data_IF_235510865433
#
_entry.id   IF_235510865433
#
_cell.length_a   1.000
_cell.length_b   1.000
_cell.length_c   1.000
_cell.angle_alpha   90.00
_cell.angle_beta   90.00
_cell.angle_gamma   90.00
#
_symmetry.space_group_name_H-M   'P 1'
#
loop_
_entity.id
_entity.type
_entity.pdbx_description
1 polymer ?
#
# COMPACT_ATOMS: atom_id res chain seq x y z
N UNK A 1 27.29 -5.51 15.62
CA UNK A 1 28.53 -4.22 15.55
C UNK A 1 28.09 -3.07 14.61
N UNK A 2 28.26 -1.98 15.46
CA UNK A 2 28.43 -0.75 15.00
C UNK A 2 29.70 0.08 15.42
N UNK A 3 30.51 -0.25 13.94
CA UNK A 3 31.42 0.09 13.79
C UNK A 3 31.96 2.04 13.59
N UNK A 4 32.36 2.81 14.80
CA UNK A 4 32.00 4.06 14.46
C UNK A 4 33.29 4.56 14.03
N UNK A 5 34.04 4.66 13.37
CA UNK A 5 35.44 5.54 12.83
C UNK A 5 34.81 6.72 13.09
N UNK A 6 35.61 7.51 13.96
CA UNK A 6 36.15 9.15 14.29
C UNK A 6 36.86 9.81 13.20
N UNK A 7 36.87 10.55 12.59
CA UNK A 7 37.82 11.34 11.78
C UNK A 7 38.63 11.98 13.39
N UNK A 8 40.24 12.23 13.04
CA UNK A 8 40.97 12.51 13.78
C UNK A 8 40.94 14.40 14.57
N UNK A 9 40.29 14.51 13.38
CA UNK A 9 40.31 16.04 13.43
C UNK A 9 38.70 16.58 13.35
N UNK A 10 37.63 16.01 13.78
CA UNK A 10 36.34 16.82 13.99
C UNK A 10 36.37 16.99 15.64
N UNK A 11 35.96 18.06 15.80
CA UNK A 11 35.60 18.54 17.10
C UNK A 11 34.78 18.16 17.74
N UNK A 12 33.43 17.93 16.86
CA UNK A 12 32.26 17.69 17.36
C UNK A 12 31.70 16.25 16.52
N UNK A 13 31.22 15.30 16.76
CA UNK A 13 30.35 14.30 16.22
C UNK A 13 28.60 13.99 16.70
N UNK A 14 28.11 14.05 15.83
CA UNK A 14 26.39 13.83 16.11
C UNK A 14 26.24 12.49 15.69
N UNK A 15 25.74 11.77 16.51
CA UNK A 15 24.92 11.10 16.12
C UNK A 15 23.31 10.86 15.97
N UNK A 16 22.93 10.77 15.09
CA UNK A 16 21.54 11.31 14.64
C UNK A 16 20.68 9.75 14.98
N UNK A 17 19.65 9.47 15.60
CA UNK A 17 18.87 8.03 15.85
C UNK A 17 17.32 8.90 15.45
N UNK A 18 17.16 8.99 13.96
CA UNK A 18 15.28 8.82 14.00
C UNK A 18 14.71 7.47 14.10
N UNK A 19 13.56 8.07 14.82
CA UNK A 19 12.29 7.71 15.04
C UNK A 19 11.08 8.34 14.47
N UNK A 20 10.56 7.36 14.54
CA UNK A 20 9.06 8.27 13.43
C UNK A 20 7.99 9.11 14.05
N UNK A 21 8.53 8.93 15.45
CA UNK A 21 7.58 9.96 16.46
C UNK A 21 8.87 11.24 16.93
N UNK A 22 9.82 11.05 17.21
CA UNK A 22 10.72 12.12 18.20
C UNK A 22 12.30 12.00 17.14
N UNK A 23 12.92 12.74 17.10
CA UNK A 23 13.73 12.94 17.08
C UNK A 23 15.18 13.26 18.16
N UNK A 24 15.78 12.22 18.64
CA UNK A 24 16.99 12.59 19.81
C UNK A 24 18.05 13.00 19.04
N UNK A 25 18.77 13.90 19.32
CA UNK A 25 20.26 14.44 18.87
C UNK A 25 20.85 14.26 19.84
N UNK A 26 21.97 13.29 20.07
CA UNK A 26 22.92 13.39 20.50
C UNK A 26 24.23 14.00 20.22
N UNK A 27 24.38 15.18 20.67
CA UNK A 27 25.71 15.73 21.02
C UNK A 27 27.09 15.59 21.51
N UNK A 28 27.90 15.22 20.84
CA UNK A 28 29.09 14.43 21.55
C UNK A 28 29.97 15.30 21.67
N UNK A 29 30.27 16.43 22.25
CA UNK A 29 31.39 17.32 22.36
C UNK A 29 32.45 16.91 22.65
N UNK A 30 33.47 16.76 21.70
CA UNK A 30 35.42 16.36 22.35
C UNK A 30 35.76 17.82 22.52
N UNK A 31 36.13 18.05 24.21
CA UNK A 31 36.50 19.06 24.49
C UNK A 31 37.71 19.18 24.43
N UNK A 32 38.93 19.76 23.94
CA UNK A 32 40.45 19.86 24.27
C UNK A 32 40.88 19.63 25.45
N UNK A 33 41.51 18.62 25.63
CA UNK A 33 42.29 18.45 27.59
C UNK A 33 41.20 17.88 28.37
N UNK A 34 40.31 17.03 27.69
CA UNK A 34 39.44 15.79 28.66
C UNK A 34 40.23 14.72 28.61
N UNK A 35 40.43 13.95 29.30
CA UNK A 35 41.07 12.47 29.62
C UNK A 35 39.22 11.31 29.11
N UNK A 36 40.05 10.93 28.82
CA UNK A 36 38.71 9.86 27.75
C UNK A 36 38.06 9.07 28.94
N UNK A 37 38.41 9.61 30.37
CA UNK A 37 37.91 8.23 31.38
C UNK A 37 36.28 9.03 32.09
N UNK A 38 36.15 10.62 30.95
CA UNK A 38 34.92 10.86 31.40
C UNK A 38 34.12 11.73 30.31
N UNK A 39 32.84 11.16 29.88
CA UNK A 39 31.82 11.69 28.77
C UNK A 39 31.06 12.28 29.67
N UNK A 40 30.12 13.58 29.28
CA UNK A 40 29.19 14.41 29.64
C UNK A 40 28.20 13.98 28.65
N UNK A 41 27.20 13.28 29.17
CA UNK A 41 25.37 13.40 27.89
C UNK A 41 24.80 14.26 28.18
N UNK A 42 23.96 15.34 27.75
CA UNK A 42 23.42 15.85 27.66
C UNK A 42 21.83 15.60 26.91
N UNK A 43 20.91 15.12 27.18
CA UNK A 43 19.43 14.35 27.15
C UNK A 43 18.94 15.79 26.68
N UNK A 44 17.76 16.17 25.96
CA UNK A 44 17.09 16.97 25.54
C UNK A 44 16.26 16.73 25.29
N UNK A 45 14.81 16.65 25.85
CA UNK A 45 13.58 15.96 25.61
C UNK A 45 12.40 17.57 24.75
N UNK A 46 12.26 17.62 23.82
CA UNK A 46 11.01 18.47 22.93
C UNK A 46 9.96 18.01 23.62
N UNK A 47 9.15 18.61 24.50
CA UNK A 47 7.29 18.50 24.40
C UNK A 47 6.88 19.70 23.75
N UNK A 48 6.27 19.54 22.66
CA UNK A 48 5.39 20.26 21.97
C UNK A 48 4.05 20.26 23.33
N UNK A 49 3.88 20.92 24.58
CA UNK A 49 2.37 20.72 24.45
C UNK A 49 1.82 22.21 24.30
N UNK A 50 0.47 22.30 23.39
CA UNK A 50 -0.73 23.52 23.90
C UNK A 50 -0.30 24.32 25.17
N UNK A 51 0.36 25.75 25.29
CA UNK A 51 0.21 26.72 26.13
C UNK A 51 1.26 26.38 27.58
N UNK A 52 2.50 26.00 27.49
CA UNK A 52 3.32 25.92 29.15
C UNK A 52 4.27 26.36 28.76
N UNK A 53 5.10 27.43 28.99
CA UNK A 53 6.35 27.53 29.06
C UNK A 53 7.57 26.45 28.85
N UNK A 54 9.22 26.85 28.41
CA UNK A 54 10.03 25.45 28.31
C UNK A 54 10.51 25.11 29.85
N UNK A 55 10.01 23.96 29.73
CA UNK A 55 11.01 23.85 31.04
C UNK A 55 12.15 22.42 30.51
N UNK A 56 13.71 23.01 30.73
CA UNK A 56 14.81 22.44 30.15
C UNK A 56 15.24 21.44 31.17
N UNK A 57 14.84 19.54 31.37
CA UNK A 57 15.41 19.27 32.42
C UNK A 57 17.06 18.84 31.86
N UNK A 58 17.82 18.83 32.45
CA UNK A 58 19.53 18.92 32.25
C UNK A 58 19.93 17.38 33.11
N UNK A 59 20.08 16.43 33.06
CA UNK A 59 20.58 15.39 33.66
C UNK A 59 22.14 15.42 33.39
N UNK A 60 22.82 14.99 33.99
CA UNK A 60 24.36 14.90 33.40
C UNK A 60 25.03 13.46 34.08
N UNK A 61 25.37 12.85 33.46
CA UNK A 61 25.62 11.41 34.46
C UNK A 61 27.35 10.73 34.01
N UNK A 62 28.14 11.04 34.72
CA UNK A 62 29.56 10.14 34.52
C UNK A 62 29.84 9.23 34.43
N UNK A 63 30.41 8.49 34.00
CA UNK A 63 30.17 6.70 33.76
C UNK A 63 31.93 6.37 33.09
N UNK A 64 32.22 5.32 34.48
CA UNK A 64 33.82 4.72 33.68
C UNK A 64 33.73 3.53 32.38
N UNK A 65 34.89 3.44 31.96
CA UNK A 65 34.84 3.04 30.47
C UNK A 65 34.79 1.58 30.37
N UNK A 66 34.77 0.73 31.80
CA UNK A 66 34.46 -0.89 31.20
C UNK A 66 32.80 -0.76 32.22
N UNK A 67 31.90 -0.13 32.82
CA UNK A 67 30.22 0.04 32.51
C UNK A 67 29.99 0.71 31.86
N UNK A 68 30.53 1.37 30.63
CA UNK A 68 29.95 2.07 29.27
C UNK A 68 29.56 1.06 28.22
N UNK A 69 30.60 0.37 28.07
CA UNK A 69 30.25 -0.92 27.01
C UNK A 69 28.63 -1.75 27.75
N UNK A 70 28.71 -2.45 29.03
CA UNK A 70 27.80 -2.32 29.72
C UNK A 70 26.14 -1.76 29.62
N UNK A 71 26.65 -0.62 30.04
CA UNK A 71 25.50 0.61 30.08
C UNK A 71 24.91 0.78 29.14
N UNK A 72 25.49 0.84 28.04
CA UNK A 72 25.27 1.27 26.39
C UNK A 72 24.27 0.07 26.26
N UNK A 73 24.67 -1.33 26.39
CA UNK A 73 24.38 -2.61 25.90
C UNK A 73 22.90 -2.47 26.66
N UNK A 74 23.33 -2.49 28.21
CA UNK A 74 21.65 -2.52 28.58
C UNK A 74 20.57 -1.65 28.25
N UNK A 75 20.88 -0.13 28.10
CA UNK A 75 20.23 0.51 27.13
C UNK A 75 19.80 0.64 25.98
N UNK A 76 20.72 0.01 25.32
CA UNK A 76 20.11 -0.32 23.79
C UNK A 76 19.21 -1.68 24.21
N UNK A 77 19.82 -2.28 25.17
CA UNK A 77 18.63 -3.55 25.16
C UNK A 77 17.26 -3.14 25.78
N UNK A 78 17.38 -2.17 26.80
CA UNK A 78 16.11 -1.51 27.08
C UNK A 78 14.91 -0.85 26.39
N UNK A 79 15.89 0.04 25.43
CA UNK A 79 15.62 0.59 24.77
C UNK A 79 14.89 -0.25 23.22
N UNK A 80 15.53 -1.46 22.77
CA UNK A 80 15.02 -2.15 22.10
C UNK A 80 13.51 -3.13 22.63
N UNK A 81 13.63 -3.32 23.44
CA UNK A 81 12.74 -3.45 24.31
C UNK A 81 11.03 -3.13 24.57
N UNK A 82 11.52 -1.28 24.63
CA UNK A 82 10.47 -0.59 24.62
C UNK A 82 10.30 0.05 23.74
N UNK A 83 10.60 -0.26 22.43
CA UNK A 83 10.21 0.39 21.19
C UNK A 83 9.63 -1.05 20.26
N UNK A 84 10.37 -2.65 20.60
CA UNK A 84 9.61 -3.32 20.04
C UNK A 84 8.40 -3.65 20.45
N UNK A 85 8.03 -3.35 21.91
CA UNK A 85 6.35 -3.25 22.78
C UNK A 85 5.86 -2.18 22.33
N UNK A 86 6.52 -1.17 21.47
CA UNK A 86 5.62 0.24 20.66
C UNK A 86 4.72 -0.23 19.16
N UNK A 87 5.56 -1.27 18.81
CA UNK A 87 5.03 -1.84 17.46
C UNK A 87 3.74 -2.69 17.78
N UNK A 88 2.76 -2.27 18.14
CA UNK A 88 1.34 -3.67 18.28
C UNK A 88 0.77 -3.51 16.23
N UNK A 89 2.16 -4.07 15.59
CA UNK A 89 1.98 -4.97 14.05
C UNK A 89 0.78 -5.80 14.86
N UNK A 90 -0.39 -6.11 13.97
CA UNK A 90 -0.88 -7.11 14.35
C UNK A 90 -0.52 -8.41 13.94
N UNK A 91 -0.45 -9.42 14.89
CA UNK A 91 0.58 -10.48 15.33
C UNK A 91 0.29 -11.66 14.38
N UNK A 92 -1.25 -11.64 14.20
CA UNK A 92 -1.51 -12.62 13.12
C UNK A 92 -1.51 -13.03 12.17
N UNK A 93 -0.90 -13.68 11.14
CA UNK A 93 -1.08 -13.69 9.58
C UNK A 93 -1.17 -14.95 8.85
N UNK A 94 -1.60 -14.87 8.02
CA UNK A 94 -2.18 -15.81 7.18
C UNK A 94 -1.74 -15.89 5.27
N UNK A 95 -1.37 -16.98 4.94
CA UNK A 95 -0.63 -17.12 3.55
C UNK A 95 -1.75 -17.69 2.75
N UNK A 96 -1.89 -16.65 1.95
CA UNK A 96 -3.28 -16.69 0.53
C UNK A 96 -2.46 -16.13 -0.90
N UNK A 97 -3.10 -16.75 -1.69
CA UNK A 97 -2.33 -16.17 -3.23
C UNK A 97 -1.18 -16.33 -3.52
N UNK A 98 -0.61 -16.41 -2.49
CA UNK A 98 1.20 -16.52 -2.62
C UNK A 98 1.24 -15.34 -1.56
N UNK A 99 1.01 -14.61 -1.10
CA UNK A 99 0.91 -13.55 -0.18
C UNK A 99 0.81 -13.84 1.12
N UNK A 100 2.05 -12.51 1.89
CA UNK A 100 1.70 -13.33 3.55
C UNK A 100 0.75 -11.39 3.82
N UNK A 101 -0.64 -12.42 4.67
CA UNK A 101 -1.30 -11.24 5.09
C UNK A 101 -1.17 -11.22 6.85
N UNK A 102 -1.10 -9.72 7.15
CA UNK A 102 -1.55 -9.63 8.88
C UNK A 102 -3.26 -9.50 8.65
N UNK A 103 -3.45 -9.95 9.39
CA UNK A 103 -4.81 -9.88 10.31
C UNK A 103 -5.33 -8.83 11.00
N UNK A 104 -6.16 -7.51 11.15
CA UNK A 104 -5.84 -6.32 11.73
C UNK A 104 -7.25 -6.96 12.91
N UNK A 105 -6.72 -6.21 14.20
CA UNK A 105 -7.30 -6.72 15.68
C UNK A 105 -7.45 -6.06 16.07
N UNK A 106 -8.65 -6.12 17.41
CA UNK A 106 -9.00 -4.67 17.99
C UNK A 106 -9.98 -3.74 17.43
N UNK A 107 -10.66 -2.71 18.57
CA UNK A 107 -11.25 -1.92 18.43
C UNK A 107 -11.08 -0.73 17.30
N UNK A 108 -10.99 -0.80 15.83
CA UNK A 108 -10.29 0.45 15.21
C UNK A 108 -11.11 0.86 13.90
N UNK A 109 -10.47 2.02 13.24
CA UNK A 109 -11.31 1.93 12.09
C UNK A 109 -10.78 1.40 10.71
N UNK A 110 -12.11 1.63 9.58
CA UNK A 110 -13.32 2.54 9.65
C UNK A 110 -14.21 1.78 10.61
N UNK A 111 -15.05 2.85 11.18
CA UNK A 111 -15.97 2.28 12.13
C UNK A 111 -16.14 3.35 13.48
N UNK A 112 -17.03 3.19 14.28
CA UNK A 112 -16.49 2.41 15.05
C UNK A 112 -16.83 1.04 15.24
N UNK A 113 -15.45 0.22 15.36
CA UNK A 113 -15.57 -1.59 14.42
C UNK A 113 -14.91 -2.36 14.70
N UNK A 114 -14.61 -3.67 15.49
CA UNK A 114 -14.65 -4.68 16.51
C UNK A 114 -13.80 -5.58 15.57
N UNK A 115 -12.41 -5.59 14.72
CA UNK A 115 -11.62 -6.47 14.21
C UNK A 115 -11.11 -7.84 15.10
N UNK A 116 -11.50 -8.98 14.44
CA UNK A 116 -10.90 -9.97 15.31
C UNK A 116 -10.24 -11.08 14.08
N UNK A 117 -9.40 -11.89 14.43
CA UNK A 117 -9.08 -12.70 13.69
C UNK A 117 -9.68 -13.84 13.42
N UNK A 118 -10.42 -14.66 14.46
CA UNK A 118 -11.29 -15.58 14.06
C UNK A 118 -12.69 -15.25 12.87
N UNK A 119 -12.67 -13.73 12.58
CA UNK A 119 -13.44 -13.31 11.57
C UNK A 119 -12.84 -13.50 9.86
N UNK A 120 -11.52 -14.29 9.73
CA UNK A 120 -11.16 -14.27 8.89
C UNK A 120 -10.55 -15.79 8.88
N UNK A 121 -10.58 -16.49 7.66
CA UNK A 121 -10.44 -17.90 7.75
C UNK A 121 -9.91 -18.69 6.14
N UNK A 122 -8.91 -19.58 6.22
CA UNK A 122 -8.59 -19.92 4.74
C UNK A 122 -9.03 -21.63 5.09
N UNK A 123 -9.93 -21.71 3.82
CA UNK A 123 -10.19 -23.59 3.81
C UNK A 123 -10.06 -23.48 2.31
N UNK A 124 -9.80 -24.16 2.00
CA UNK A 124 -9.02 -25.28 0.68
C UNK A 124 -8.75 -23.66 -0.41
N UNK A 125 -7.64 -23.20 -0.50
CA UNK A 125 -7.52 -22.24 -0.71
C UNK A 125 -8.29 -20.89 -1.17
N UNK A 126 -9.70 -20.87 -0.35
CA UNK A 126 -10.66 -19.77 -0.10
C UNK A 126 -10.37 -18.78 0.64
N UNK A 127 -10.41 -17.72 0.70
CA UNK A 127 -10.11 -16.66 1.94
C UNK A 127 -11.75 -16.18 2.30
N UNK A 128 -12.24 -16.30 3.48
CA UNK A 128 -13.48 -15.81 3.97
C UNK A 128 -13.29 -14.94 4.77
N UNK A 129 -13.82 -13.71 4.84
CA UNK A 129 -14.10 -12.77 5.37
C UNK A 129 -15.78 -12.99 6.10
N UNK A 130 -15.92 -12.64 7.67
CA UNK A 130 -16.79 -12.29 8.29
C UNK A 130 -17.36 -11.34 8.87
N UNK A 131 -18.27 -10.99 8.54
CA UNK A 131 -19.21 -9.82 10.00
C UNK A 131 -20.15 -10.92 10.82
N UNK A 132 -19.96 -11.43 11.92
CA UNK A 132 -21.07 -12.20 12.81
C UNK A 132 -21.10 -11.59 14.19
N UNK A 133 -22.19 -12.16 14.61
CA UNK A 133 -22.20 -11.52 16.22
C UNK A 133 -21.35 -11.86 17.45
N UNK A 134 -20.92 -10.98 18.33
CA UNK A 134 -19.86 -11.42 19.48
C UNK A 134 -20.65 -11.64 20.59
N UNK A 135 -20.40 -12.55 22.00
CA UNK A 135 -20.52 -13.04 23.04
C UNK A 135 -21.20 -11.53 23.89
N UNK A 136 -20.52 -10.15 23.50
CA UNK A 136 -21.08 -8.87 24.22
C UNK A 136 -21.82 -8.29 23.80
N UNK A 137 -22.54 -8.71 22.51
CA UNK A 137 -23.72 -7.70 21.75
C UNK A 137 -22.94 -7.31 20.78
N UNK A 138 -21.66 -6.78 20.57
CA UNK A 138 -21.22 -6.48 19.63
C UNK A 138 -21.47 -7.22 18.30
N UNK A 139 -20.61 -6.27 17.10
CA UNK A 139 -20.64 -6.97 15.52
C UNK A 139 -19.24 -7.34 15.78
N UNK A 140 -18.36 -8.01 14.75
CA UNK A 140 -16.68 -8.52 14.34
C UNK A 140 -17.17 -7.85 13.08
N UNK A 141 -15.64 -7.40 12.55
CA UNK A 141 -15.18 -7.01 11.39
C UNK A 141 -14.05 -8.24 10.83
N UNK A 142 -13.99 -7.81 9.59
CA UNK A 142 -12.78 -8.50 9.20
C UNK A 142 -11.57 -7.86 8.23
N UNK A 143 -10.24 -7.14 8.86
CA UNK A 143 -9.70 -6.84 7.69
C UNK A 143 -8.31 -7.82 7.66
N UNK A 144 -7.71 -7.82 6.34
CA UNK A 144 -6.02 -8.49 6.27
C UNK A 144 -5.54 -7.40 5.15
N UNK A 145 -4.24 -7.29 5.95
CA UNK A 145 -2.91 -6.15 4.52
C UNK A 145 -2.03 -6.87 4.42
N UNK A 146 -1.48 -6.82 3.33
CA UNK A 146 -0.31 -7.13 2.77
C UNK A 146 1.44 -7.17 3.59
N UNK A 147 2.24 -8.15 3.52
CA UNK A 147 3.39 -7.57 4.97
C UNK A 147 3.93 -6.46 3.79
N UNK A 148 3.83 -6.63 2.94
CA UNK A 148 4.71 -5.56 1.87
C UNK A 148 4.18 -4.76 0.77
N UNK A 149 4.44 -3.99 0.34
CA UNK A 149 4.19 -2.89 -0.68
C UNK A 149 4.85 -3.79 -2.18
N UNK A 150 3.66 -3.38 -3.12
CA UNK A 150 4.02 -3.78 -4.42
C UNK A 150 3.77 -3.12 -5.52
N UNK A 151 3.84 -1.80 -5.51
CA UNK A 151 3.98 -0.70 -6.41
C UNK A 151 3.04 -0.86 -7.50
N UNK A 152 3.77 0.41 -8.91
CA UNK A 152 3.08 0.13 -9.97
C UNK A 152 2.64 -1.23 -10.16
N UNK A 153 1.32 -1.44 -10.72
CA UNK A 153 0.81 -2.51 -11.65
C UNK A 153 -0.54 -2.86 -11.77
N UNK A 154 -1.21 -4.21 -11.99
CA UNK A 154 -2.50 -4.43 -11.77
C UNK A 154 -2.57 -5.05 -10.73
N UNK A 155 -3.90 -4.85 -9.54
CA UNK A 155 -4.33 -5.49 -8.89
C UNK A 155 -5.52 -6.41 -9.05
N UNK A 156 -5.86 -7.19 -8.91
CA UNK A 156 -6.50 -8.02 -9.08
C UNK A 156 -7.60 -9.23 -8.07
N UNK A 157 -8.70 -8.75 -7.95
CA UNK A 157 -9.42 -10.14 -6.86
C UNK A 157 -9.88 -10.62 -7.64
N UNK A 158 -10.35 -11.82 -7.03
CA UNK A 158 -11.54 -12.50 -7.68
C UNK A 158 -12.23 -13.18 -6.44
N UNK A 159 -13.41 -12.63 -6.47
CA UNK A 159 -14.51 -12.48 -5.54
C UNK A 159 -15.82 -13.67 -5.85
N UNK A 160 -16.03 -14.93 -5.17
CA UNK A 160 -16.92 -15.50 -4.98
C UNK A 160 -18.48 -15.36 -4.66
N UNK A 161 -18.24 -14.56 -3.66
CA UNK A 161 -19.85 -14.73 -2.92
C UNK A 161 -20.06 -13.45 -4.19
N UNK A 162 -21.54 -13.56 -4.41
CA UNK A 162 -22.32 -12.40 -4.64
C UNK A 162 -22.28 -10.81 -4.32
N UNK A 163 -22.06 -9.62 -4.75
CA UNK A 163 -21.42 -8.54 -3.92
C UNK A 163 -22.67 -8.07 -4.36
N UNK A 164 -23.78 -7.51 -5.59
CA UNK A 164 -24.34 -6.72 -5.67
C UNK A 164 -25.93 -6.69 -4.44
N UNK A 165 -25.76 -7.66 -3.66
CA UNK A 165 -27.00 -7.56 -2.79
C UNK A 165 -26.26 -7.64 -1.48
N UNK A 166 -25.49 -7.39 -1.12
CA UNK A 166 -24.67 -7.02 0.22
C UNK A 166 -25.67 -5.98 1.28
N UNK A 167 -26.05 -6.16 2.44
CA UNK A 167 -26.59 -5.93 3.30
C UNK A 167 -26.31 -3.83 3.33
N UNK A 168 -27.13 -3.10 3.62
CA UNK A 168 -26.64 -2.05 3.23
C UNK A 168 -25.96 -1.41 4.29
N UNK A 169 -25.65 -1.70 5.92
CA UNK A 169 -24.80 -1.00 6.71
C UNK A 169 -23.00 -2.68 6.39
N UNK A 170 -23.14 -3.40 5.04
CA UNK A 170 -22.13 -4.08 5.15
C UNK A 170 -21.15 -3.04 3.98
N UNK A 171 -19.88 -2.51 4.00
CA UNK A 171 -19.05 -2.17 3.42
C UNK A 171 -18.07 -3.31 2.73
N UNK A 172 -17.48 -3.77 2.11
CA UNK A 172 -16.27 -4.53 1.51
C UNK A 172 -15.38 -3.78 0.80
N UNK A 173 -14.24 -3.73 0.74
CA UNK A 173 -13.59 -3.01 0.13
C UNK A 173 -12.27 -3.58 0.16
N UNK A 174 -11.43 -3.18 -1.06
CA UNK A 174 -9.88 -3.52 -1.55
C UNK A 174 -9.22 -2.57 -1.91
N UNK A 175 -8.26 -2.33 -1.71
CA UNK A 175 -7.34 -1.11 -1.43
C UNK A 175 -6.11 -1.20 -1.10
N UNK A 176 -5.29 0.14 -1.59
CA UNK A 176 -4.15 0.29 -1.60
C UNK A 176 -4.10 1.34 0.01
N UNK A 177 -3.02 1.16 0.64
CA UNK A 177 -3.24 2.25 2.00
C UNK A 177 -1.52 2.18 2.68
N UNK A 178 -1.28 3.57 3.18
CA UNK A 178 -0.29 3.52 3.77
C UNK A 178 -0.46 4.53 4.81
N UNK A 179 0.21 4.08 6.13
CA UNK A 179 -0.27 4.25 7.31
C UNK A 179 0.27 5.78 8.13
N UNK A 180 1.42 6.22 7.05
CA UNK A 180 2.31 7.40 7.23
C UNK A 180 2.01 8.39 6.22
N UNK A 181 1.35 7.96 5.63
CA UNK A 181 1.58 9.03 4.10
C UNK A 181 -0.11 9.59 4.01
N UNK A 182 -0.25 10.44 4.77
CA UNK A 182 -1.56 11.27 5.18
C UNK A 182 -1.37 12.48 3.86
N UNK A 183 0.00 13.24 3.54
CA UNK A 183 0.48 14.14 2.45
C UNK A 183 -0.24 13.89 1.06
N UNK A 184 0.03 12.37 0.98
CA UNK A 184 -0.88 11.71 -0.02
C UNK A 184 -1.76 11.05 0.04
N UNK A 185 -2.52 11.00 0.91
CA UNK A 185 -4.33 10.81 0.79
C UNK A 185 -3.88 9.26 1.19
N UNK A 186 -2.62 9.07 1.61
CA UNK A 186 -1.71 7.14 2.18
C UNK A 186 -1.82 6.66 0.86
N UNK A 187 -1.98 7.01 -0.17
CA UNK A 187 -1.81 6.38 -1.42
C UNK A 187 -3.24 5.42 -1.54
N UNK A 188 -4.31 6.21 -1.31
CA UNK A 188 -5.30 5.33 -1.09
C UNK A 188 -5.95 4.97 -2.45
N UNK A 189 -6.41 3.51 -3.58
CA UNK A 189 -6.92 3.80 -4.26
C UNK A 189 -8.17 2.18 -4.07
N UNK A 190 -9.58 2.34 -3.82
CA UNK A 190 -10.41 1.90 -3.75
C UNK A 190 -10.95 1.29 -4.87
N UNK A 191 -11.51 0.29 -4.39
CA UNK A 191 -13.10 -0.70 -4.93
C UNK A 191 -13.54 -1.01 -4.05
N UNK A 192 -14.47 -0.89 -4.09
CA UNK A 192 -16.08 -0.39 -2.69
C UNK A 192 -17.16 -1.25 -3.05
N UNK A 193 -17.77 -2.29 -2.49
CA UNK A 193 -19.29 -2.56 -2.60
C UNK A 193 -19.83 -2.19 -1.38
N UNK A 194 -20.44 -0.77 -1.54
CA UNK A 194 -21.25 -0.11 0.05
C UNK A 194 -22.21 0.62 -0.83
N UNK A 195 -23.95 0.65 0.41
CA UNK A 195 -24.54 1.04 0.72
C UNK A 195 -24.71 2.36 1.58
N UNK A 196 -23.35 1.98 2.28
CA UNK A 196 -23.19 3.63 2.80
C UNK A 196 -24.66 3.66 4.27
N UNK A 197 -24.71 2.51 4.52
CA UNK A 197 -26.24 2.45 5.36
C UNK A 197 -27.80 2.65 5.03
N UNK A 198 -27.57 3.27 3.57
CA UNK A 198 -29.06 3.66 2.75
C UNK A 198 -29.28 2.34 1.89
N UNK A 199 -30.52 1.54 2.72
CA UNK A 199 -31.13 0.47 1.81
C UNK A 199 -31.25 0.93 0.26
N UNK A 200 -31.91 2.35 0.04
CA UNK A 200 -32.50 2.83 -0.72
C UNK A 200 -31.87 4.07 -1.77
N UNK A 201 -30.20 3.16 -1.65
CA UNK A 201 -29.30 3.71 -2.44
C UNK A 201 -29.44 2.85 -4.01
N UNK A 202 -29.71 3.43 -4.66
CA UNK A 202 -29.84 2.61 -6.23
C UNK A 202 -27.89 2.58 -6.62
N UNK A 203 -27.53 2.80 -5.84
CA UNK A 203 -25.72 2.88 -6.10
C UNK A 203 -25.22 1.25 -4.98
N UNK A 204 -24.80 0.63 -5.29
CA UNK A 204 -23.88 0.35 -4.29
C UNK A 204 -22.84 -0.97 -4.23
N UNK A 205 -21.48 -0.06 -5.11
CA UNK A 205 -20.31 0.29 -5.30
C UNK A 205 -19.81 1.55 -5.50
N UNK A 206 -18.59 1.42 -5.67
CA UNK A 206 -17.67 2.91 -5.73
C UNK A 206 -16.12 2.37 -6.34
N UNK A 207 -15.36 3.12 -7.56
CA UNK A 207 -14.42 3.22 -7.37
C UNK A 207 -14.09 4.78 -6.99
N UNK A 208 -12.39 4.59 -5.58
CA UNK A 208 -12.15 6.08 -5.44
C UNK A 208 -10.66 6.06 -5.38
N UNK A 209 -10.32 7.38 -5.65
CA UNK A 209 -9.00 7.55 -5.63
C UNK A 209 -8.63 8.65 -4.51
N UNK A 210 -8.51 8.67 -3.13
CA UNK A 210 -8.53 9.49 -2.10
C UNK A 210 -7.61 10.84 -2.84
N UNK A 211 -8.24 12.23 -2.41
CA UNK A 211 -9.29 12.16 -1.25
C UNK A 211 -11.07 12.05 -1.71
N UNK A 212 -11.44 11.57 -1.36
CA UNK A 212 -13.03 11.64 -2.03
C UNK A 212 -13.79 12.26 -2.15
N UNK A 213 -13.46 13.44 -1.32
CA UNK A 213 -14.33 15.00 -1.26
C UNK A 213 -13.91 15.42 -3.08
N UNK A 214 -13.32 15.40 -3.37
CA UNK A 214 -12.84 15.92 -4.59
C UNK A 214 -13.77 15.38 -5.91
N UNK A 215 -14.14 16.32 -6.73
CA UNK A 215 -14.83 16.22 -8.06
C UNK A 215 -14.20 15.32 -8.64
N UNK A 216 -14.78 14.52 -9.55
CA UNK A 216 -13.81 13.53 -9.74
C UNK A 216 -13.10 12.04 -9.23
N UNK A 217 -12.53 12.32 -8.38
CA UNK A 217 -12.31 11.29 -7.69
C UNK A 217 -13.17 9.82 -7.01
N UNK A 218 -14.32 9.96 -7.40
CA UNK A 218 -15.36 8.61 -7.11
C UNK A 218 -16.17 8.73 -7.92
N UNK A 219 -16.36 7.68 -8.37
CA UNK A 219 -16.99 7.04 -9.35
C UNK A 219 -18.57 5.84 -8.63
N UNK A 220 -19.41 6.41 -8.30
CA UNK A 220 -20.58 5.47 -8.08
C UNK A 220 -21.14 4.66 -9.02
N UNK A 221 -21.14 3.66 -8.79
CA UNK A 221 -21.68 2.48 -9.22
C UNK A 221 -23.21 1.59 -8.95
N UNK A 222 -23.52 1.07 -10.06
CA UNK A 222 -24.30 -0.12 -9.58
C UNK A 222 -24.36 -1.33 -10.29
N UNK A 223 -24.06 -2.46 -9.21
CA UNK A 223 -23.50 -3.55 -9.47
C UNK A 223 -24.99 -4.44 -9.22
N UNK A 224 -25.61 -5.20 -10.18
CA UNK A 224 -26.74 -5.90 -10.04
C UNK A 224 -26.31 -7.64 -9.61
N UNK A 225 -27.66 -7.76 -8.44
CA UNK A 225 -27.46 -9.54 -8.56
C UNK A 225 -27.05 -9.98 -9.59
N UNK A 226 -26.42 -11.28 -9.90
CA UNK A 226 -26.44 -12.42 -10.47
C UNK A 226 -25.14 -13.36 -10.43
N UNK A 227 -25.70 -14.77 -10.62
CA UNK A 227 -24.72 -15.51 -10.47
C UNK A 227 -23.34 -15.59 -10.58
N UNK A 228 -22.16 -16.33 -9.89
CA UNK A 228 -20.79 -16.67 -10.41
C UNK A 228 -20.05 -15.46 -10.04
N UNK A 229 -18.90 -14.87 -10.61
CA UNK A 229 -17.76 -14.78 -9.45
C UNK A 229 -17.85 -12.94 -10.18
N UNK A 230 -16.95 -12.09 -9.07
CA UNK A 230 -16.90 -11.17 -9.79
C UNK A 230 -15.13 -10.93 -9.81
N UNK A 231 -14.61 -10.23 -10.46
CA UNK A 231 -13.33 -9.70 -10.81
C UNK A 231 -13.08 -8.35 -10.70
N UNK A 232 -12.51 -7.61 -9.72
CA UNK A 232 -12.09 -6.21 -9.56
C UNK A 232 -11.31 -6.35 -9.10
N UNK A 233 -10.72 -5.22 -10.53
CA UNK A 233 -9.63 -4.93 -10.80
C UNK A 233 -9.18 -3.32 -10.74
N UNK A 234 -7.74 -3.27 -10.27
CA UNK A 234 -7.53 -1.72 -10.77
C UNK A 234 -5.90 -2.15 -11.48
N UNK A 235 -5.28 -0.94 -12.53
CA UNK A 235 -4.38 -0.84 -12.75
C UNK A 235 -3.73 0.57 -12.48
N UNK A 236 -2.63 0.64 -11.56
CA UNK A 236 -1.86 1.76 -11.13
C UNK A 236 -0.82 1.84 -11.84
N UNK A 237 -0.85 3.07 -12.97
CA UNK A 237 0.38 3.63 -13.09
C UNK A 237 1.08 4.63 -12.27
N UNK A 238 2.36 5.56 -13.09
CA UNK A 238 2.45 7.21 -13.13
C UNK A 238 1.76 8.19 -13.44
N UNK A 239 0.87 7.72 -14.43
CA UNK A 239 -0.02 8.49 -15.20
C UNK A 239 -1.35 8.21 -14.95
N UNK A 240 -1.93 7.96 -14.17
CA UNK A 240 -3.19 6.93 -13.75
C UNK A 240 -3.82 5.85 -13.10
N UNK A 241 -4.89 5.60 -13.02
CA UNK A 241 -5.55 4.86 -12.93
C UNK A 241 -6.85 4.06 -13.34
N UNK A 242 -6.68 3.33 -14.03
CA UNK A 242 -7.58 2.33 -14.70
C UNK A 242 -8.59 1.26 -13.83
N UNK A 243 -9.83 1.52 -13.76
CA UNK A 243 -10.67 0.70 -12.50
C UNK A 243 -11.09 -0.34 -13.55
N UNK A 244 -11.52 -1.88 -13.39
CA UNK A 244 -12.65 -2.52 -13.99
C UNK A 244 -12.98 -3.41 -12.81
N UNK A 245 -14.68 -3.65 -13.20
CA UNK A 245 -15.72 -4.44 -12.43
C UNK A 245 -15.95 -5.72 -13.52
N UNK A 246 -15.55 -6.93 -13.82
CA UNK A 246 -16.07 -7.38 -14.41
C UNK A 246 -16.92 -8.81 -13.65
N UNK A 247 -18.21 -8.64 -14.02
CA UNK A 247 -19.09 -10.32 -13.68
C UNK A 247 -19.59 -10.92 -14.69
N UNK A 248 -19.09 -12.21 -14.50
CA UNK A 248 -19.33 -13.10 -15.48
C UNK A 248 -18.75 -13.40 -17.12
N UNK A 249 -17.73 -12.65 -16.97
CA UNK A 249 -17.22 -12.09 -18.09
C UNK A 249 -17.98 -11.29 -18.95
N UNK A 250 -17.06 -10.89 -20.61
CA UNK A 250 -17.73 -9.77 -21.29
C UNK A 250 -18.85 -10.45 -22.15
N UNK A 251 -19.17 -11.17 -22.26
CA UNK A 251 -20.16 -11.87 -23.28
C UNK A 251 -21.76 -11.55 -22.50
N UNK A 252 -21.84 -12.22 -21.16
CA UNK A 252 -22.94 -12.25 -20.60
C UNK A 252 -22.51 -11.86 -18.97
N UNK A 253 -21.93 -10.80 -18.86
CA UNK A 253 -22.35 -9.85 -17.26
C UNK A 253 -21.74 -8.60 -17.64
N UNK A 254 -21.86 -7.64 -16.15
CA UNK A 254 -21.50 -6.47 -16.07
C UNK A 254 -19.96 -5.83 -16.16
N UNK A 255 -19.87 -5.26 -17.36
CA UNK A 255 -18.23 -4.80 -17.85
C UNK A 255 -18.77 -2.58 -17.12
N UNK A 256 -18.06 -2.73 -16.42
CA UNK A 256 -17.81 -1.33 -15.56
C UNK A 256 -16.11 -0.86 -15.24
N UNK A 257 -15.86 0.12 -16.31
CA UNK A 257 -14.88 0.52 -16.31
C UNK A 257 -14.61 2.39 -16.02
N UNK A 258 -13.42 2.87 -15.41
CA UNK A 258 -13.11 4.41 -15.51
C UNK A 258 -11.77 4.36 -15.42
N UNK A 259 -11.76 5.47 -15.86
CA UNK A 259 -10.16 5.98 -15.62
C UNK A 259 -9.91 7.45 -15.07
N UNK A 260 -9.22 7.55 -14.46
CA UNK A 260 -8.81 8.74 -13.99
C UNK A 260 -7.14 9.42 -13.93
N UNK A 261 -6.87 10.72 -14.53
CA UNK A 261 -5.33 10.66 -14.97
C UNK A 261 -5.24 12.11 -14.31
N UNK A 262 -6.35 13.07 -13.51
CA UNK A 262 -6.54 13.52 -12.81
C UNK A 262 -5.23 13.84 -11.18
N UNK A 263 -5.07 12.85 -10.71
CA UNK A 263 -5.05 12.59 -9.36
C UNK A 263 -3.95 11.32 -9.38
N UNK A 264 -2.61 11.63 -9.40
CA UNK A 264 -1.52 11.18 -9.31
C UNK A 264 -0.76 11.15 -8.29
N UNK A 265 -0.91 9.26 -7.97
CA UNK A 265 -0.38 9.00 -6.77
C UNK A 265 1.03 8.41 -7.25
N UNK A 266 2.60 9.01 -6.52
CA UNK A 266 3.49 7.74 -6.79
C UNK A 266 3.59 6.94 -5.46
N UNK A 267 3.44 5.44 -5.74
CA UNK A 267 4.05 4.89 -5.34
C UNK A 267 5.25 5.07 -4.13
N UNK A 268 5.08 3.95 -3.25
CA UNK A 268 5.71 4.14 -1.52
C UNK A 268 5.84 2.89 -1.25
N UNK A 269 4.89 2.97 0.49
CA UNK A 269 5.33 1.88 1.31
C UNK A 269 3.62 1.16 1.41
N UNK A 270 2.70 1.56 0.43
CA UNK A 270 1.60 0.86 0.48
C UNK A 270 0.91 -0.61 0.61
N UNK A 271 0.25 -0.59 1.30
CA UNK A 271 -0.04 -2.30 1.55
C UNK A 271 -1.11 -2.54 0.52
N UNK A 272 -1.71 -3.82 0.03
CA UNK A 272 -2.90 -3.91 -0.12
C UNK A 272 -3.54 -4.67 1.09
N UNK A 273 -4.79 -3.99 1.20
CA UNK A 273 -6.07 -4.90 2.15
C UNK A 273 -7.24 -5.04 1.14
N UNK A 274 -8.04 -5.92 2.13
CA UNK A 274 -8.78 -6.40 1.96
C UNK A 274 -10.00 -6.07 3.50
N UNK A 275 -10.69 -5.61 3.41
CA UNK A 275 -11.81 -4.95 4.62
C UNK A 275 -12.83 -5.86 4.58
N UNK A 276 -13.74 -5.90 5.32
CA UNK A 276 -15.41 -6.23 5.65
C UNK A 276 -16.09 -5.73 7.30
N UNK A 277 -16.16 -4.57 7.30
CA UNK A 277 -17.18 -3.71 8.02
C UNK A 277 -18.11 -2.77 7.80
N UNK A 278 -18.53 -2.30 9.03
CA UNK A 278 -20.26 -2.15 9.36
C UNK A 278 -19.87 -0.15 9.49
N UNK A 279 -21.17 -0.36 8.04
CA UNK A 279 -21.16 1.61 8.77
C UNK A 279 -21.12 1.26 10.06
N UNK A 280 -21.18 2.73 10.55
CA UNK A 280 -21.28 3.25 12.16
C UNK A 280 -21.40 2.16 13.07
N UNK A 281 -20.48 0.77 12.79
CA UNK A 281 -20.37 0.05 13.80
C UNK A 281 -22.08 -0.67 14.23
N UNK A 282 -22.69 -0.44 12.72
CA UNK A 282 -24.55 -0.94 13.43
C UNK A 282 -24.81 -2.12 12.32
N UNK A 283 -25.09 -3.11 13.31
CA UNK A 283 -25.49 -4.38 12.76
C UNK A 283 -26.16 -4.25 11.12
N UNK A 284 -25.45 -5.60 10.47
CA UNK A 284 -26.34 -5.56 9.30
C UNK A 284 -27.74 -6.25 9.58
N UNK A 285 -28.96 -6.11 8.80
CA UNK A 285 -30.44 -6.26 8.52
C UNK A 285 -29.90 -7.88 7.92
N UNK A 286 -30.09 -8.74 8.76
CA UNK A 286 -29.56 -10.27 8.74
C UNK A 286 -30.11 -10.96 9.48
N UNK A 287 -30.91 -10.73 10.61
CA UNK A 287 -31.68 -11.15 11.52
C UNK A 287 -30.46 -12.11 12.10
N UNK A 288 -29.70 -11.87 12.56
CA UNK A 288 -28.41 -12.46 13.68
C UNK A 288 -27.38 -13.22 12.71
N UNK A 289 -27.87 -13.43 11.28
CA UNK A 289 -26.80 -14.18 10.53
C UNK A 289 -25.52 -13.67 10.06
N UNK A 290 -24.26 -14.18 10.43
CA UNK A 290 -23.36 -13.32 9.90
C UNK A 290 -23.36 -13.09 8.24
N UNK A 291 -22.23 -12.40 7.99
CA UNK A 291 -22.33 -12.00 6.61
C UNK A 291 -20.70 -12.66 5.82
N UNK A 292 -20.38 -13.00 4.97
CA UNK A 292 -19.56 -13.98 4.64
C UNK A 292 -19.33 -13.86 3.47
N UNK A 293 -17.96 -13.17 2.90
CA UNK A 293 -17.46 -12.68 1.74
C UNK A 293 -16.26 -13.76 1.53
N UNK A 294 -16.23 -14.57 0.41
CA UNK A 294 -15.56 -15.59 -0.12
C UNK A 294 -14.34 -14.98 -1.16
N UNK A 295 -13.35 -14.61 -1.61
CA UNK A 295 -12.35 -14.67 -2.52
C UNK A 295 -11.75 -16.08 -2.75
N UNK A 296 -11.77 -16.20 -4.15
CA UNK A 296 -10.63 -16.81 -4.97
C UNK A 296 -9.68 -17.28 -4.97
N UNK A 297 -8.81 -15.55 -5.19
CA UNK A 297 -7.44 -15.33 -5.14
C UNK A 297 -7.27 -14.01 -5.46
N UNK A 298 -6.28 -13.63 -5.24
CA UNK A 298 -5.48 -12.16 -5.22
C UNK A 298 -4.62 -12.14 -6.25
N UNK A 299 -4.22 -11.74 -7.21
CA UNK A 299 -3.63 -11.71 -7.83
C UNK A 299 -2.61 -9.94 -8.32
N UNK A 300 -1.31 -9.93 -8.44
CA UNK A 300 -0.66 -8.95 -8.73
C UNK A 300 0.53 -9.01 -10.24
N UNK A 301 0.18 -8.19 -10.99
CA UNK A 301 1.01 -8.21 -12.14
C UNK A 301 1.57 -6.56 -12.23
N UNK A 302 3.22 -6.96 -12.16
CA UNK A 302 3.80 -5.54 -12.11
C UNK A 302 3.87 -4.78 -13.60
N UNK A 303 3.93 -3.21 -13.43
CA UNK A 303 3.47 -2.54 -14.32
C UNK A 303 4.11 -2.93 -15.22
N UNK A 304 5.41 -3.65 -15.95
CA UNK A 304 5.99 -3.76 -17.08
C UNK A 304 5.51 -5.09 -17.89
N UNK A 305 4.90 -6.38 -17.07
CA UNK A 305 4.15 -7.26 -17.58
C UNK A 305 2.53 -6.53 -17.82
N UNK A 306 1.75 -5.50 -16.95
CA UNK A 306 0.88 -5.66 -17.63
C UNK A 306 -0.01 -5.47 -18.84
N UNK A 307 -1.04 -5.45 -19.08
CA UNK A 307 -1.93 -5.42 -20.45
C UNK A 307 -1.54 -3.96 -20.77
N UNK A 308 -0.94 -4.03 -21.54
CA UNK A 308 -1.01 -2.00 -21.95
C UNK A 308 -2.18 -1.45 -22.45
N UNK A 309 -3.54 -1.84 -23.12
CA UNK A 309 -4.75 -1.63 -22.78
C UNK A 309 -5.30 -0.78 -21.30
N UNK A 310 -4.57 -1.28 -20.52
CA UNK A 310 -5.22 -0.78 -19.05
C UNK A 310 -3.98 0.26 -18.68
N UNK A 311 -3.21 0.67 -18.91
CA UNK A 311 -2.06 1.49 -18.70
C UNK A 311 -2.73 3.09 -19.26
N UNK A 312 -2.73 3.67 -18.06
CA UNK A 312 -2.79 5.13 -18.33
C UNK A 312 -1.59 5.58 -19.00
N UNK A 313 -1.67 5.37 -20.03
CA UNK A 313 0.04 6.59 -20.53
C UNK A 313 -0.30 8.08 -20.63
N UNK A 314 1.31 8.28 -20.54
CA UNK A 314 1.79 9.53 -20.96
C UNK A 314 1.58 9.95 -22.47
N UNK A 315 2.18 11.02 -22.82
CA UNK A 315 2.18 11.26 -24.73
C UNK A 315 3.75 10.65 -24.76
N UNK A 316 3.98 9.65 -25.60
CA UNK A 316 5.10 9.45 -26.57
C UNK A 316 5.31 11.12 -26.90
N UNK A 317 6.39 11.59 -26.64
CA UNK A 317 7.35 12.46 -27.54
C UNK A 317 7.07 12.29 -29.00
N UNK A 318 6.83 12.65 -30.00
CA UNK A 318 7.10 12.80 -31.18
C UNK A 318 8.56 12.24 -31.47
N UNK A 319 8.59 11.26 -31.79
CA UNK A 319 10.17 11.10 -32.25
C UNK A 319 10.17 11.94 -33.74
N UNK A 320 10.70 13.38 -33.84
CA UNK A 320 11.26 13.63 -34.84
C UNK A 320 12.56 12.65 -35.42
N UNK A 321 12.12 11.97 -36.44
CA UNK A 321 13.02 11.61 -36.79
C UNK A 321 13.78 12.30 -38.20
N UNK A 322 15.47 12.33 -38.07
CA UNK A 322 15.76 13.08 -39.08
C UNK A 322 15.40 12.61 -40.69
N UNK A 323 14.91 13.25 -41.37
CA UNK A 323 13.94 12.92 -42.64
C UNK A 323 15.82 12.58 -43.16
N UNK A 324 16.05 11.65 -43.47
CA UNK A 324 16.81 10.61 -44.86
C UNK A 324 16.82 11.14 -45.76
N UNK A 325 16.65 12.16 -46.30
CA UNK A 325 16.59 12.65 -47.87
C UNK A 325 18.08 11.78 -48.13
N UNK A 326 17.70 10.79 -48.78
CA UNK A 326 18.89 10.30 -49.64
C UNK A 326 17.83 9.87 -51.07
N UNK A 327 18.25 10.26 -51.93
CA UNK A 327 17.92 10.03 -53.28
C UNK A 327 17.94 8.43 -53.94
N UNK A 328 16.55 8.14 -53.70
CA UNK A 328 16.43 7.08 -54.70
C UNK A 328 17.06 6.31 -56.26
N UNK A 329 18.55 6.03 -55.85
CA UNK A 329 18.85 5.35 -57.20
C UNK A 329 18.37 4.34 -57.51
N UNK A 330 18.19 3.84 -58.73
CA UNK A 330 17.81 2.32 -58.52
C UNK A 330 19.14 1.72 -59.27
N UNK A 331 18.98 0.87 -58.95
CA UNK A 331 19.70 -0.46 -59.64
C UNK A 331 19.05 -1.00 -60.86
N UNK A 332 19.55 -1.13 -62.37
CA UNK A 332 19.35 -2.07 -63.17
C UNK A 332 19.32 -3.82 -62.64
N UNK A 333 18.23 -4.47 -63.67
CA UNK A 333 18.49 -5.94 -63.34
C UNK A 333 20.13 -6.74 -63.54
N UNK A 334 20.16 -8.03 -62.65
CA UNK A 334 20.85 -8.95 -62.99
C UNK A 334 20.40 -9.81 -62.56
N UNK A 335 20.83 -11.35 -62.74
CA UNK A 335 20.45 -12.33 -62.36
C UNK A 335 21.13 -13.51 -61.65
N UNK A 336 20.64 -14.10 -61.08
CA UNK A 336 21.39 -16.03 -60.55
C UNK A 336 21.59 -16.12 -59.28
N UNK A 337 21.27 -16.97 -58.96
CA UNK A 337 22.44 -18.37 -57.95
C UNK A 337 21.66 -18.64 -56.32
N UNK A 338 21.27 -19.82 -55.73
CA UNK A 338 21.02 -19.76 -54.89
C UNK A 338 21.87 -20.12 -53.78
N UNK A 339 21.93 -19.96 -52.35
CA UNK A 339 22.82 -20.55 -51.99
C UNK A 339 21.72 -20.07 -50.25
N UNK A 340 21.20 -21.80 -49.82
CA UNK A 340 20.99 -21.93 -47.90
C UNK A 340 21.66 -21.08 -46.84
N UNK A 341 21.22 -20.80 -45.88
CA UNK A 341 21.32 -21.09 -44.70
C UNK A 341 20.90 -20.39 -43.62
N UNK A 342 19.92 -20.48 -42.09
CA UNK A 342 20.09 -20.48 -40.80
C UNK A 342 18.77 -19.29 -40.70
N UNK A 343 18.01 -19.74 -40.25
CA UNK A 343 17.48 -19.19 -38.69
C UNK A 343 17.66 -18.18 -38.00
N UNK A 344 17.78 -17.10 -38.26
CA UNK A 344 17.98 -16.22 -37.14
C UNK A 344 16.72 -15.65 -36.44
N UNK A 345 16.12 -16.35 -35.12
CA UNK A 345 15.55 -15.43 -34.40
C UNK A 345 16.01 -14.34 -34.15
N UNK A 346 15.49 -12.62 -34.44
CA UNK A 346 15.76 -11.85 -33.99
C UNK A 346 14.91 -11.16 -32.77
N UNK A 347 15.20 -11.93 -31.70
CA UNK A 347 15.00 -11.33 -30.15
C UNK A 347 14.91 -9.69 -30.34
N UNK A 348 14.11 -9.05 -30.78
CA UNK A 348 13.61 -7.85 -30.48
C UNK A 348 13.76 -7.62 -28.92
N UNK A 349 14.82 -6.86 -28.44
CA UNK A 349 15.04 -6.41 -26.96
C UNK A 349 13.64 -4.86 -27.33
N UNK A 350 12.40 -4.93 -26.52
CA UNK A 350 12.23 -4.19 -26.57
C UNK A 350 12.13 -3.28 -25.15
N UNK A 351 13.43 -2.70 -25.29
CA UNK A 351 13.45 -1.66 -24.16
C UNK A 351 12.25 -0.71 -23.61
N UNK A 352 11.63 -1.11 -22.73
CA UNK A 352 10.88 -0.23 -21.77
C UNK A 352 11.26 1.40 -21.89
N UNK A 353 10.69 2.06 -22.95
CA UNK A 353 10.54 3.73 -22.80
C UNK A 353 10.11 3.74 -21.42
N UNK A 354 10.81 5.17 -21.13
CA UNK A 354 10.79 5.99 -19.97
C UNK A 354 9.57 6.00 -20.25
N UNK A 355 8.95 6.06 -18.64
CA UNK A 355 7.69 6.37 -18.41
C UNK A 355 7.28 7.50 -18.87
N UNK A 356 6.75 8.17 -20.26
CA UNK A 356 6.52 9.28 -20.61
C UNK A 356 6.25 10.11 -19.64
N UNK A 357 6.08 11.85 -20.48
CA UNK A 357 5.67 12.53 -19.34
C UNK A 357 4.04 13.14 -19.59
N UNK A 358 3.38 12.51 -18.58
CA UNK A 358 1.59 12.35 -18.27
C UNK A 358 1.83 13.77 -18.09
N UNK A 359 0.24 13.48 -18.97
CA UNK A 359 -0.46 14.77 -19.34
C UNK A 359 -1.20 15.33 -18.37
N UNK A 360 -0.87 16.95 -17.90
CA UNK A 360 -1.41 18.06 -16.47
C UNK A 360 -2.82 18.00 -16.45
#
# INVERSE_FOLDING_TARGET
MITLNLPANSNDTYLNFHSQSESMLIKVTKKQGIDLNTIKFNCYTKQKRANMNLTSATTSYIVSSQRLIWSIFLLIVLFTNSIVSKWSYDSSTIYWSGYSWRIKEGYRRPGPNYFTNDSVSLTNGTLSMMIKPLPDGNWSSAEIYTVRSLGYGTYQWVISTETGNLPAQVTLGMFTWEDWAKEVHNREIDIEFAKWGKPSDPTNAQFTIQPHRVKGNIKRLTVFPSSGQTRAEFTWSPCGVTFRLIKQGICFGQHLNHTDTKYRMSNGKEKVHINLWLWAGKPPDTNGKPVIVNFKSFNFIPLDVTDPDYIVRGRSSPLTWPSSSTPITTPATSTIASQSFSNNLNIVNNYLESPGICDS
#
